data_IF_447294312594
#
_entry.id   IF_447294312594
#
_cell.length_a   1.000
_cell.length_b   1.000
_cell.length_c   1.000
_cell.angle_alpha   90.00
_cell.angle_beta   90.00
_cell.angle_gamma   90.00
#
_symmetry.space_group_name_H-M   'P 1'
#
loop_
_entity.id
_entity.type
_entity.pdbx_description
1 polymer ?
#
# COMPACT_ATOMS: atom_id res chain seq x y z
N UNK A 1 -10.29 16.51 7.88
CA UNK A 1 -9.39 17.39 8.39
C UNK A 1 -8.45 18.04 7.13
N UNK A 2 -8.09 19.34 7.15
CA UNK A 2 -7.19 20.11 6.50
C UNK A 2 -6.09 20.01 6.81
N UNK A 3 -5.29 19.35 5.30
CA UNK A 3 -4.17 19.32 5.86
C UNK A 3 -3.19 20.64 5.40
N UNK A 4 -2.43 20.30 5.92
CA UNK A 4 -1.67 21.85 5.72
C UNK A 4 0.10 21.66 5.83
N UNK A 5 0.75 22.05 4.64
CA UNK A 5 2.30 22.33 5.15
C UNK A 5 2.90 23.23 5.98
N UNK A 6 3.80 23.72 6.67
CA UNK A 6 4.79 24.72 7.03
C UNK A 6 5.80 24.74 6.32
N UNK A 7 6.02 26.26 5.34
CA UNK A 7 7.05 26.15 4.11
C UNK A 7 8.06 27.26 4.91
N UNK A 8 9.34 26.93 5.41
CA UNK A 8 10.22 27.61 5.57
C UNK A 8 11.04 28.02 4.96
N UNK A 9 12.11 29.05 3.96
CA UNK A 9 13.12 29.54 3.35
C UNK A 9 12.89 28.67 2.30
N UNK A 10 11.60 28.30 1.84
CA UNK A 10 11.48 27.93 0.07
C UNK A 10 11.72 26.06 0.27
N UNK A 11 11.45 25.83 1.91
CA UNK A 11 11.36 24.34 1.82
C UNK A 11 10.36 23.80 3.09
N UNK A 12 9.92 22.46 2.55
CA UNK A 12 8.69 22.20 3.23
C UNK A 12 8.92 21.79 4.77
N UNK A 13 8.71 22.22 5.77
CA UNK A 13 9.56 21.69 7.27
C UNK A 13 8.06 20.90 8.12
N UNK A 14 7.29 20.69 7.46
CA UNK A 14 6.68 20.15 7.93
C UNK A 14 5.08 19.81 7.26
N UNK A 15 4.50 18.66 7.29
CA UNK A 15 3.30 18.08 6.39
C UNK A 15 2.26 17.48 7.01
N UNK A 16 1.04 17.56 6.88
CA UNK A 16 0.31 16.95 8.04
C UNK A 16 -0.96 17.82 8.42
N UNK A 17 -1.80 17.56 9.29
CA UNK A 17 -3.19 17.72 10.35
C UNK A 17 -2.70 19.11 11.09
N UNK A 18 -3.03 20.42 10.86
CA UNK A 18 -2.43 21.68 11.23
C UNK A 18 -2.37 21.15 12.84
N UNK A 19 -1.31 21.83 13.35
CA UNK A 19 -1.20 21.57 14.94
C UNK A 19 -1.66 22.54 15.58
N UNK A 20 -2.03 22.58 16.97
CA UNK A 20 -2.82 23.19 17.68
C UNK A 20 -1.70 24.40 18.13
N UNK A 21 -0.22 24.43 18.46
CA UNK A 21 0.78 24.71 18.13
C UNK A 21 2.26 24.53 17.66
N UNK A 22 3.11 25.23 16.95
CA UNK A 22 4.31 25.01 16.76
C UNK A 22 5.02 26.08 16.82
N UNK A 23 6.38 25.42 16.71
CA UNK A 23 7.72 26.81 17.50
C UNK A 23 6.79 27.33 18.39
N UNK A 24 7.10 28.42 18.08
CA UNK A 24 6.40 29.97 19.16
C UNK A 24 5.36 30.44 18.35
N UNK A 25 4.26 29.77 17.96
CA UNK A 25 3.26 29.79 17.16
C UNK A 25 2.25 29.08 17.85
N UNK A 26 1.07 29.64 18.77
CA UNK A 26 -0.09 28.95 19.19
C UNK A 26 -1.46 28.69 18.42
N UNK A 27 -2.62 28.63 18.64
CA UNK A 27 -3.53 28.56 18.43
C UNK A 27 -3.56 28.60 16.52
N UNK A 28 -2.92 27.79 16.00
CA UNK A 28 -2.83 28.06 14.52
C UNK A 28 -4.26 26.72 14.05
N UNK A 29 -4.97 26.20 14.89
CA UNK A 29 -6.44 25.49 14.48
C UNK A 29 -7.26 26.25 14.38
N UNK A 30 -7.42 27.56 15.05
CA UNK A 30 -8.61 28.53 14.92
C UNK A 30 -8.55 29.72 13.81
N UNK A 31 -6.74 29.91 13.55
CA UNK A 31 -6.59 30.91 12.74
C UNK A 31 -7.29 30.79 11.82
N UNK A 32 -7.20 31.98 10.62
CA UNK A 32 -8.08 31.62 9.33
C UNK A 32 -6.62 31.73 8.36
N UNK A 33 -7.57 30.92 7.32
CA UNK A 33 -6.31 30.74 6.24
C UNK A 33 -5.41 31.85 5.54
N UNK A 34 -5.90 33.27 5.47
CA UNK A 34 -5.16 34.16 5.29
C UNK A 34 -3.85 34.65 6.65
N UNK A 35 -4.47 34.44 8.05
CA UNK A 35 -3.29 34.32 8.72
C UNK A 35 -2.32 33.29 9.18
N UNK A 36 -2.82 31.97 8.43
CA UNK A 36 -2.15 30.86 8.33
C UNK A 36 -1.00 30.79 7.20
N UNK A 37 -1.54 31.50 6.08
CA UNK A 37 -1.13 32.18 5.09
C UNK A 37 0.50 33.17 5.70
N UNK A 38 0.43 33.96 6.12
CA UNK A 38 1.30 34.85 6.67
C UNK A 38 2.36 34.26 7.20
N UNK A 39 1.69 33.11 8.34
CA UNK A 39 2.91 32.13 8.92
C UNK A 39 3.45 31.77 8.43
N UNK A 40 3.17 31.06 6.75
CA UNK A 40 4.05 30.17 6.21
C UNK A 40 3.54 28.98 5.83
N UNK A 41 2.17 28.82 6.58
CA UNK A 41 1.22 28.02 6.39
C UNK A 41 0.33 27.87 5.49
N UNK A 42 0.74 26.85 4.47
CA UNK A 42 -0.04 26.39 3.02
C UNK A 42 -0.85 24.90 2.93
N UNK A 43 -2.38 25.16 2.32
CA UNK A 43 -2.67 24.21 2.28
C UNK A 43 -2.12 22.76 1.93
N UNK A 44 -2.67 21.73 1.99
CA UNK A 44 -1.76 20.78 1.04
C UNK A 44 -2.36 19.56 0.86
N UNK A 45 -2.28 19.17 -0.46
CA UNK A 45 -3.10 17.99 -0.93
C UNK A 45 -1.72 16.96 -1.66
N UNK A 46 -2.05 15.52 -1.77
CA UNK A 46 -1.17 14.60 -2.28
C UNK A 46 -1.76 14.17 -3.55
N UNK A 47 -1.34 13.99 -4.77
CA UNK A 47 -1.19 13.24 -5.55
C UNK A 47 -0.33 11.71 -5.74
N UNK A 48 -1.64 11.04 -5.11
CA UNK A 48 -0.77 9.86 -5.09
C UNK A 48 -0.75 9.26 -6.76
N UNK A 49 0.63 8.48 -6.88
CA UNK A 49 0.86 7.65 -7.75
C UNK A 49 0.47 6.54 -8.33
N UNK A 50 -0.66 6.43 -9.40
CA UNK A 50 -0.39 5.08 -9.96
C UNK A 50 0.42 4.16 -10.12
N UNK A 51 0.54 2.94 -9.75
CA UNK A 51 1.48 1.88 -9.85
C UNK A 51 1.20 0.54 -10.83
N UNK A 52 1.85 0.52 -12.10
CA UNK A 52 1.88 -0.77 -12.44
C UNK A 52 2.78 -1.67 -12.45
N UNK A 53 2.91 -3.16 -12.52
CA UNK A 53 2.79 -4.34 -11.91
C UNK A 53 4.59 -4.19 -11.52
N UNK A 54 5.03 -3.68 -12.55
CA UNK A 54 6.75 -3.63 -11.64
C UNK A 54 7.53 -2.21 -11.14
N UNK A 55 6.21 -1.29 -11.05
CA UNK A 55 6.82 0.00 -10.10
C UNK A 55 6.28 -0.34 -8.55
N UNK A 56 7.34 0.71 -8.12
CA UNK A 56 7.36 1.06 -6.54
C UNK A 56 6.97 2.49 -6.05
N UNK A 57 6.77 2.78 -4.83
CA UNK A 57 6.59 4.48 -4.76
C UNK A 57 7.75 4.47 -4.14
N UNK A 58 8.34 5.82 -4.69
CA UNK A 58 9.96 6.37 -4.77
C UNK A 58 9.69 7.83 -3.43
N UNK A 59 8.85 7.60 -2.37
CA UNK A 59 8.78 9.02 -1.56
C UNK A 59 7.48 9.90 -2.20
N UNK A 60 8.18 10.76 -1.77
CA UNK A 60 7.06 12.34 -1.83
C UNK A 60 7.85 13.34 -2.56
N UNK A 61 7.30 13.65 -3.38
CA UNK A 61 8.24 14.98 -3.75
C UNK A 61 7.36 16.17 -3.96
N UNK A 62 7.51 17.58 -3.32
CA UNK A 62 7.00 19.08 -2.63
C UNK A 62 6.89 19.66 -4.23
N UNK A 63 5.66 20.40 -4.03
CA UNK A 63 5.89 21.17 -5.26
C UNK A 63 5.14 22.49 -4.93
N UNK A 64 5.89 23.34 -4.13
CA UNK A 64 5.44 25.09 -3.65
C UNK A 64 4.76 25.76 -4.24
N UNK A 65 3.81 25.95 -4.59
CA UNK A 65 3.20 26.87 -5.16
C UNK A 65 2.96 28.36 -4.33
N UNK A 66 2.33 29.75 -5.25
CA UNK A 66 1.76 30.94 -4.08
C UNK A 66 0.67 30.40 -2.97
N UNK A 67 -0.36 29.56 -3.67
CA UNK A 67 -1.60 29.39 -2.59
C UNK A 67 -1.43 28.27 -1.89
N UNK A 68 -0.71 27.19 -2.59
CA UNK A 68 -0.69 25.68 -2.07
C UNK A 68 0.84 25.19 -2.32
N UNK A 69 0.51 24.08 -1.72
CA UNK A 69 1.75 22.87 -1.38
C UNK A 69 1.08 21.81 -1.88
N UNK A 70 1.80 20.65 -3.23
CA UNK A 70 1.60 19.95 -3.38
C UNK A 70 2.73 19.11 -3.32
N UNK A 71 2.08 17.77 -2.92
CA UNK A 71 3.00 16.51 -2.91
C UNK A 71 2.59 15.62 -4.03
N UNK A 72 3.67 15.20 -4.54
CA UNK A 72 3.21 14.07 -5.68
C UNK A 72 4.05 13.09 -5.20
N UNK A 73 3.93 12.23 -5.23
CA UNK A 73 4.18 10.75 -4.56
C UNK A 73 5.16 10.41 -5.96
N UNK A 74 6.06 10.06 -5.95
CA UNK A 74 7.16 9.78 -6.81
C UNK A 74 6.84 7.77 -7.10
N UNK A 75 7.65 7.51 -8.23
CA UNK A 75 7.33 6.29 -8.32
C UNK A 75 8.42 5.82 -9.06
N UNK A 76 9.45 4.66 -8.73
CA UNK A 76 9.98 3.92 -9.70
C UNK A 76 10.36 3.26 -10.30
N UNK A 77 10.84 2.52 -11.45
CA UNK A 77 11.46 0.97 -11.87
C UNK A 77 11.25 -0.04 -10.62
N UNK A 78 11.24 -1.26 -10.40
CA UNK A 78 11.78 -2.10 -9.91
C UNK A 78 13.11 -2.44 -10.15
N UNK A 79 13.56 -2.69 -9.37
CA UNK A 79 15.19 -3.31 -10.02
C UNK A 79 15.15 -4.75 -10.22
N UNK A 80 15.90 -5.44 -11.06
CA UNK A 80 15.86 -6.52 -11.91
C UNK A 80 15.83 -7.74 -10.77
N UNK A 81 16.38 -7.47 -9.43
CA UNK A 81 16.42 -8.17 -8.10
C UNK A 81 14.92 -8.33 -7.39
N UNK A 82 14.60 -6.87 -7.76
CA UNK A 82 13.15 -6.56 -7.23
C UNK A 82 11.89 -7.84 -7.97
N UNK A 83 12.26 -7.33 -9.13
CA UNK A 83 11.44 -8.14 -10.03
C UNK A 83 11.23 -9.42 -9.78
N UNK A 84 12.57 -10.11 -9.73
CA UNK A 84 12.96 -11.25 -9.08
C UNK A 84 11.97 -12.07 -8.35
N UNK A 85 12.27 -11.43 -7.20
CA UNK A 85 11.74 -11.60 -5.83
C UNK A 85 10.30 -10.89 -5.82
N UNK A 86 9.56 -10.15 -6.85
CA UNK A 86 8.42 -9.82 -6.86
C UNK A 86 7.40 -11.38 -7.66
N UNK A 87 8.24 -11.91 -8.91
CA UNK A 87 7.58 -12.85 -9.54
C UNK A 87 8.14 -14.57 -8.70
N UNK A 88 8.58 -14.18 -7.90
CA UNK A 88 9.12 -15.57 -7.09
C UNK A 88 7.54 -15.61 -5.64
N UNK A 89 7.35 -14.19 -5.39
CA UNK A 89 6.46 -14.28 -4.91
C UNK A 89 5.27 -15.14 -5.02
N UNK A 90 4.87 -14.36 -6.38
CA UNK A 90 3.72 -14.20 -7.33
C UNK A 90 3.65 -15.90 -7.43
N UNK A 91 4.70 -16.55 -7.87
CA UNK A 91 4.90 -17.78 -8.67
C UNK A 91 4.62 -18.64 -7.34
N UNK A 92 4.98 -17.97 -6.39
CA UNK A 92 4.81 -19.30 -5.17
C UNK A 92 3.40 -18.87 -4.65
N UNK A 93 3.30 -17.95 -4.60
CA UNK A 93 1.22 -17.61 -4.12
C UNK A 93 0.86 -18.75 -3.55
N UNK A 94 0.29 -19.88 -5.07
CA UNK A 94 -0.66 -20.57 -4.72
C UNK A 94 -0.10 -22.06 -4.12
N UNK A 95 1.12 -22.02 -3.45
CA UNK A 95 1.25 -22.92 -2.79
C UNK A 95 0.92 -22.71 -1.48
N UNK A 96 0.79 -21.20 -1.23
CA UNK A 96 0.07 -21.28 0.50
C UNK A 96 -1.02 -21.00 0.32
N UNK A 97 -1.85 -20.47 -0.63
CA UNK A 97 -3.33 -20.69 -0.73
C UNK A 97 -3.90 -22.51 -1.21
N UNK A 98 -3.15 -22.81 -1.02
CA UNK A 98 -3.58 -24.36 -1.15
C UNK A 98 -3.48 -25.33 0.17
N UNK A 99 -1.88 -24.68 0.57
CA UNK A 99 -1.63 -24.85 1.76
C UNK A 99 -2.36 -24.82 3.21
N UNK A 100 -3.15 -23.62 2.62
CA UNK A 100 -4.33 -23.09 3.77
C UNK A 100 -5.57 -23.55 3.48
N UNK A 101 -5.98 -23.67 2.39
CA UNK A 101 -6.88 -23.91 1.63
C UNK A 101 -7.29 -25.94 1.92
N UNK A 102 -6.24 -26.74 1.88
CA UNK A 102 -6.26 -27.83 2.17
C UNK A 102 -7.15 -28.49 3.69
N UNK A 103 -7.57 -29.37 3.49
CA UNK A 103 -8.35 -29.90 4.38
C UNK A 103 -7.49 -30.55 5.46
N UNK A 104 -7.38 -31.23 6.82
CA UNK A 104 -6.79 -31.98 7.43
C UNK A 104 -6.22 -33.28 6.97
N UNK A 105 -4.97 -33.43 7.44
CA UNK A 105 -4.79 -34.51 6.48
C UNK A 105 -5.63 -35.79 7.24
N UNK A 106 -6.30 -35.64 8.47
CA UNK A 106 -6.77 -36.70 9.06
C UNK A 106 -8.02 -36.89 8.05
N UNK A 107 -8.91 -35.88 7.56
CA UNK A 107 -9.76 -35.82 7.10
C UNK A 107 -10.03 -36.48 5.51
N UNK A 108 -8.60 -36.45 4.91
CA UNK A 108 -7.89 -36.56 3.65
C UNK A 108 -7.85 -38.23 3.86
N UNK A 109 -7.18 -38.45 4.93
CA UNK A 109 -6.88 -39.89 4.81
C UNK A 109 -8.38 -40.59 5.35
N UNK A 110 -9.56 -39.88 6.21
CA UNK A 110 -10.48 -40.92 5.96
C UNK A 110 -11.62 -40.57 4.58
N UNK A 111 -11.27 -39.80 4.01
CA UNK A 111 -11.71 -39.55 2.77
C UNK A 111 -11.29 -40.89 1.80
N UNK A 112 -9.81 -40.92 1.57
CA UNK A 112 -9.70 -41.87 1.13
C UNK A 112 -9.88 -43.38 1.52
N UNK A 113 -10.10 -43.74 2.81
CA UNK A 113 -10.05 -45.05 3.34
C UNK A 113 -11.93 -44.83 3.23
N UNK A 114 -12.52 -44.68 3.13
CA UNK A 114 -13.94 -44.65 2.51
C UNK A 114 -14.81 -44.47 1.36
N UNK A 115 -13.89 -43.11 0.76
CA UNK A 115 -14.18 -43.03 -0.58
C UNK A 115 -13.67 -43.53 -2.21
N UNK A 116 -12.41 -43.50 -1.07
CA UNK A 116 -11.32 -44.15 -2.13
C UNK A 116 -10.26 -42.97 -2.71
N UNK A 117 -9.43 -43.18 -3.43
CA UNK A 117 -8.44 -42.22 -3.85
C UNK A 117 -8.88 -41.19 -5.28
N UNK A 118 -10.00 -41.88 -5.92
CA UNK A 118 -10.43 -41.04 -6.84
C UNK A 118 -11.76 -40.11 -6.68
N UNK A 119 -12.17 -40.34 -5.18
CA UNK A 119 -13.21 -39.57 -5.31
C UNK A 119 -12.65 -38.23 -4.44
N UNK A 120 -11.60 -38.86 -3.53
CA UNK A 120 -10.64 -37.62 -2.76
C UNK A 120 -9.79 -36.80 -3.92
N UNK A 121 -9.46 -36.91 -4.72
CA UNK A 121 -9.49 -36.42 -5.94
C UNK A 121 -9.80 -34.88 -6.42
N UNK A 122 -11.35 -35.88 -6.60
CA UNK A 122 -12.11 -34.75 -7.80
C UNK A 122 -12.62 -33.58 -6.38
N UNK A 123 -13.16 -34.43 -5.25
CA UNK A 123 -14.05 -33.62 -4.17
C UNK A 123 -13.12 -32.81 -3.26
N UNK A 124 -12.04 -33.27 -2.95
CA UNK A 124 -10.77 -32.33 -1.96
C UNK A 124 -9.82 -31.65 -2.42
N UNK A 125 -9.12 -32.18 -3.37
CA UNK A 125 -7.47 -31.91 -4.07
C UNK A 125 -8.27 -31.22 -5.30
N UNK A 126 -9.07 -31.60 -6.11
CA UNK A 126 -9.17 -30.87 -7.37
C UNK A 126 -9.86 -29.45 -7.60
N UNK A 127 -10.66 -29.14 -6.46
CA UNK A 127 -11.46 -27.89 -5.96
C UNK A 127 -10.27 -26.60 -5.90
N UNK A 128 -9.55 -27.09 -4.91
CA UNK A 128 -8.48 -25.86 -4.25
C UNK A 128 -7.20 -25.60 -5.30
N UNK A 129 -6.87 -26.78 -6.40
CA UNK A 129 -6.08 -26.63 -7.29
C UNK A 129 -6.63 -26.12 -8.52
N UNK A 130 -8.13 -25.88 -8.69
CA UNK A 130 -8.50 -24.92 -9.24
C UNK A 130 -8.62 -23.86 -9.17
N UNK A 131 -9.55 -23.32 -7.93
CA UNK A 131 -9.11 -22.05 -7.21
C UNK A 131 -7.80 -21.57 -7.14
N UNK A 132 -6.66 -22.03 -7.08
CA UNK A 132 -5.43 -21.76 -6.79
C UNK A 132 -4.85 -22.42 -7.87
N UNK A 133 -4.74 -21.86 -9.10
CA UNK A 133 -4.01 -22.29 -10.35
C UNK A 133 -2.32 -22.22 -10.04
N UNK A 134 -1.52 -23.35 -10.60
CA UNK A 134 -0.29 -23.16 -10.83
C UNK A 134 -0.09 -21.92 -12.22
N UNK A 135 0.72 -20.85 -11.91
CA UNK A 135 0.85 -20.34 -12.91
C UNK A 135 1.72 -20.51 -14.22
N UNK A 136 1.50 -20.42 -15.39
CA UNK A 136 1.68 -20.81 -16.30
C UNK A 136 3.10 -20.55 -16.61
#
# INVERSE_FOLDING_TARGET
>A
MSNYCSVENGEVTYAGELPKAWKNTSGLHLATEASLKEKGWLPYTIEEATLSEYEVKDGLKYTINADNVIGVEQKRNMTDEEKIAYDLQVTTKYQRDRARAYPSIEDQLDKIYHDGITKWKSEMIKPIKDAHPKPL
#
